data_IF_344390458197
#
_entry.id   IF_344390458197
#
_cell.length_a   1.000
_cell.length_b   1.000
_cell.length_c   1.000
_cell.angle_alpha   90.00
_cell.angle_beta   90.00
_cell.angle_gamma   90.00
#
_symmetry.space_group_name_H-M   'P 1'
#
loop_
_entity.id
_entity.type
_entity.pdbx_description
1 polymer ?
#
# COMPACT_ATOMS: atom_id res chain seq x y z
N UNK A 1 21.78 -5.22 9.88
CA UNK A 1 20.88 -4.68 9.72
C UNK A 1 19.98 -4.29 9.95
N UNK A 2 19.85 -3.38 10.84
CA UNK A 2 18.84 -3.07 11.84
C UNK A 2 17.30 -3.19 10.65
N UNK A 3 16.91 -4.13 11.19
CA UNK A 3 14.97 -3.89 10.82
C UNK A 3 14.39 -3.46 11.12
N UNK A 4 14.38 -2.79 9.56
CA UNK A 4 13.84 -1.47 8.91
C UNK A 4 12.31 -1.49 9.15
N UNK A 5 11.60 -1.43 10.17
CA UNK A 5 10.18 -1.58 10.36
C UNK A 5 8.90 -1.16 8.73
N UNK A 6 8.00 -2.05 9.05
CA UNK A 6 7.45 -1.98 7.94
C UNK A 6 6.77 -0.38 7.33
N UNK A 7 6.43 0.01 6.28
CA UNK A 7 5.84 1.24 5.96
C UNK A 7 4.41 1.07 6.59
N UNK A 8 3.71 -0.06 6.62
CA UNK A 8 2.39 -0.48 7.33
C UNK A 8 2.31 -0.06 8.77
N UNK A 9 3.01 -0.08 9.43
CA UNK A 9 3.34 -0.88 10.94
C UNK A 9 3.97 1.29 11.06
N UNK A 10 4.56 2.26 10.25
CA UNK A 10 4.98 3.68 10.82
C UNK A 10 3.48 4.15 10.30
N UNK A 11 2.80 3.63 9.26
CA UNK A 11 1.94 4.61 9.02
C UNK A 11 0.45 4.42 9.59
N UNK A 12 0.50 3.21 10.49
CA UNK A 12 -0.58 3.01 11.39
C UNK A 12 -0.76 3.70 12.78
N UNK A 13 1.02 3.39 13.05
CA UNK A 13 1.28 4.30 14.86
C UNK A 13 1.29 5.03 14.92
N UNK A 14 2.17 5.87 13.59
CA UNK A 14 2.78 6.97 14.04
C UNK A 14 1.97 8.19 13.15
N UNK A 15 1.04 8.16 12.01
CA UNK A 15 0.05 8.75 11.30
C UNK A 15 -1.24 8.11 11.35
N UNK A 16 -1.45 7.23 12.28
CA UNK A 16 -3.19 6.88 12.03
C UNK A 16 -3.50 6.77 10.74
N UNK A 17 -2.87 5.63 9.63
CA UNK A 17 -3.32 5.52 8.57
C UNK A 17 -4.05 4.14 9.00
N UNK A 18 -5.36 4.05 8.39
CA UNK A 18 -6.12 2.79 7.57
C UNK A 18 -5.61 2.13 6.67
N UNK A 19 -5.30 0.73 6.91
CA UNK A 19 -4.94 0.15 5.83
C UNK A 19 -5.69 -1.37 5.28
N UNK A 20 -5.38 -0.97 3.79
CA UNK A 20 -6.77 -1.36 2.72
C UNK A 20 -5.74 -2.74 1.71
N UNK A 21 -5.87 -3.64 1.98
CA UNK A 21 -4.79 -4.64 1.08
C UNK A 21 -5.67 -5.41 0.04
N UNK A 22 -5.44 -4.77 -1.38
CA UNK A 22 -6.14 -6.02 -2.50
C UNK A 22 -6.18 -7.18 -2.47
N UNK A 23 -7.24 -7.85 -3.13
CA UNK A 23 -7.32 -9.01 -2.95
C UNK A 23 -6.24 -10.24 -4.33
N UNK A 24 -5.02 -10.83 -3.90
CA UNK A 24 -4.20 -11.83 -4.65
C UNK A 24 -4.82 -12.48 -5.84
N UNK A 25 -4.24 -12.36 -6.80
CA UNK A 25 -4.40 -12.98 -8.22
C UNK A 25 -4.58 -14.00 -8.12
N UNK A 26 -4.97 -14.78 -8.82
CA UNK A 26 -5.52 -16.35 -8.72
C UNK A 26 -4.30 -16.97 -9.11
N UNK A 27 -3.38 -16.46 -10.30
CA UNK A 27 -2.57 -17.37 -10.14
C UNK A 27 -1.49 -17.48 -9.39
N UNK A 28 -0.73 -16.83 -8.11
CA UNK A 28 -0.25 -16.66 -6.82
C UNK A 28 -0.79 -17.40 -6.01
N UNK A 29 -2.19 -17.82 -5.74
CA UNK A 29 -3.13 -18.58 -5.51
C UNK A 29 -2.20 -20.18 -5.85
N UNK A 30 -2.78 -20.29 -7.29
CA UNK A 30 -2.39 -21.92 -7.80
C UNK A 30 -1.14 -22.38 -7.80
N UNK A 31 0.21 -21.28 -7.57
CA UNK A 31 1.22 -21.70 -7.40
C UNK A 31 1.47 -21.84 -6.17
N UNK A 32 0.76 -21.26 -4.94
CA UNK A 32 1.03 -21.76 -3.35
C UNK A 32 0.71 -22.79 -3.32
N UNK A 33 -0.83 -23.73 -3.95
CA UNK A 33 -1.42 -24.72 -3.95
C UNK A 33 -0.62 -26.01 -4.58
N UNK A 34 0.24 -25.25 -5.43
CA UNK A 34 1.16 -26.25 -6.21
C UNK A 34 2.61 -26.24 -5.28
N UNK A 35 2.80 -25.68 -4.72
CA UNK A 35 4.31 -25.43 -3.71
C UNK A 35 3.57 -26.23 -2.72
N UNK A 36 2.10 -26.58 -2.14
CA UNK A 36 1.68 -26.85 -0.67
C UNK A 36 2.09 -28.75 -1.35
N UNK A 37 1.60 -28.67 -2.44
CA UNK A 37 1.24 -30.11 -3.11
C UNK A 37 2.04 -30.98 -2.89
N UNK A 38 2.84 -30.22 -3.43
CA UNK A 38 4.89 -30.99 -3.80
C UNK A 38 5.24 -30.84 -2.45
N UNK A 39 5.45 -30.13 -1.77
CA UNK A 39 5.87 -29.99 0.00
C UNK A 39 5.53 -30.67 0.52
N UNK A 40 4.46 -31.76 0.35
CA UNK A 40 3.49 -31.85 1.38
C UNK A 40 2.93 -31.40 2.91
N UNK A 41 3.42 -30.08 2.94
CA UNK A 41 2.94 -29.14 3.68
C UNK A 41 2.13 -28.75 3.78
N UNK A 42 0.86 -28.60 4.18
CA UNK A 42 -0.41 -27.94 4.63
C UNK A 42 -0.53 -26.78 5.49
N UNK A 43 1.07 -26.69 5.98
CA UNK A 43 1.16 -25.36 7.12
C UNK A 43 1.92 -24.46 6.56
N UNK A 44 2.59 -24.22 5.76
CA UNK A 44 2.84 -23.27 4.77
C UNK A 44 1.92 -22.37 4.48
N UNK A 45 2.13 -20.51 5.27
CA UNK A 45 1.54 -19.30 5.06
C UNK A 45 1.41 -18.83 3.92
N UNK A 46 -0.10 -18.70 3.31
CA UNK A 46 0.10 -18.19 2.02
C UNK A 46 0.29 -16.73 2.80
N UNK A 47 1.10 -15.85 2.25
CA UNK A 47 1.75 -14.57 2.10
C UNK A 47 2.07 -13.93 0.53
N UNK A 48 0.57 -13.29 0.35
CA UNK A 48 0.68 -12.75 -1.30
C UNK A 48 1.06 -11.55 -1.29
N UNK A 49 2.07 -11.06 -2.38
CA UNK A 49 2.32 -9.38 -2.44
C UNK A 49 0.99 -8.68 -3.14
N UNK A 50 0.31 -8.15 -2.07
CA UNK A 50 -0.76 -7.38 -2.76
C UNK A 50 -0.74 -5.61 -2.70
N UNK A 51 -1.19 -4.86 -3.98
CA UNK A 51 -1.24 -4.02 -4.23
C UNK A 51 -2.00 -3.43 -2.82
N UNK A 52 -1.57 -2.63 -1.62
CA UNK A 52 -1.91 -1.57 -0.72
C UNK A 52 -2.62 -0.40 -0.76
N UNK A 53 -3.50 0.02 -0.44
CA UNK A 53 -3.80 1.66 -0.33
C UNK A 53 -4.12 1.97 1.27
N UNK A 54 -3.44 2.91 1.74
CA UNK A 54 -3.59 3.73 3.20
C UNK A 54 -4.12 4.85 2.75
N UNK A 55 -5.17 4.81 3.22
CA UNK A 55 -6.67 5.94 3.73
C UNK A 55 -5.57 6.63 4.94
N UNK A 56 -6.16 7.78 5.56
CA UNK A 56 -6.72 8.80 6.62
C UNK A 56 -7.49 9.76 6.43
N UNK A 57 -8.59 9.69 6.87
CA UNK A 57 -9.50 11.38 6.73
C UNK A 57 -8.42 12.22 8.05
N UNK A 58 -9.18 13.49 6.82
CA UNK A 58 -8.28 14.58 7.77
C UNK A 58 -9.49 15.52 7.78
N UNK A 59 -10.72 16.01 7.30
CA UNK A 59 -11.65 16.14 7.28
C UNK A 59 -12.92 15.21 6.97
N UNK A 60 -14.69 15.32 7.00
CA UNK A 60 -15.20 15.14 6.25
C UNK A 60 -15.07 14.52 5.14
N UNK A 61 -14.80 15.74 4.41
CA UNK A 61 -14.65 15.83 3.16
C UNK A 61 -13.33 15.30 1.96
N UNK A 62 -12.27 15.50 3.19
CA UNK A 62 -10.61 15.41 2.88
C UNK A 62 -10.19 14.29 3.18
N UNK A 63 -9.46 13.26 2.37
CA UNK A 63 -8.57 12.32 2.80
C UNK A 63 -6.94 12.68 2.04
N UNK A 64 -6.13 11.63 3.14
CA UNK A 64 -4.48 11.54 2.69
C UNK A 64 -4.99 9.91 2.17
N UNK A 65 -4.25 9.90 0.92
CA UNK A 65 -3.85 8.13 0.02
C UNK A 65 -2.50 7.98 0.21
N UNK A 66 -2.07 6.72 0.62
CA UNK A 66 -0.80 6.44 0.07
C UNK A 66 -1.13 5.38 -0.28
N UNK A 67 -0.98 4.95 -1.97
CA UNK A 67 -1.03 3.68 -2.59
C UNK A 67 0.50 3.30 -3.06
N UNK A 68 0.46 1.80 -2.52
CA UNK A 68 1.78 0.74 -2.82
C UNK A 68 1.25 0.33 -4.06
N UNK A 69 1.88 0.09 -5.11
CA UNK A 69 0.87 -0.58 -6.31
C UNK A 69 2.48 -1.37 -6.40
N UNK A 70 2.07 -2.90 -6.39
CA UNK A 70 3.15 -4.06 -7.35
C UNK A 70 3.21 -3.65 -8.47
N UNK A 71 5.00 -3.42 -8.95
CA UNK A 71 4.60 -3.67 -10.34
C UNK A 71 5.37 -4.96 -11.00
N UNK A 72 4.98 -5.19 -11.73
CA UNK A 72 4.93 -6.69 -11.96
C UNK A 72 5.72 -7.13 -13.35
N UNK A 73 6.83 -7.63 -13.79
CA UNK A 73 7.28 -8.61 -15.03
C UNK A 73 6.00 -9.02 -15.84
N UNK A 74 6.31 -9.08 -17.17
CA UNK A 74 5.61 -10.19 -18.32
C UNK A 74 5.41 -11.46 -18.03
N UNK A 75 5.89 -12.09 -16.77
CA UNK A 75 6.00 -12.93 -16.39
C UNK A 75 4.32 -12.92 -14.92
N UNK A 76 4.19 -11.64 -14.21
CA UNK A 76 3.39 -11.28 -12.95
C UNK A 76 4.06 -11.38 -11.68
N UNK A 77 5.69 -12.09 -11.56
CA UNK A 77 6.31 -11.56 -10.91
C UNK A 77 6.62 -10.29 -10.34
N UNK A 78 6.56 -10.06 -8.86
CA UNK A 78 6.74 -8.77 -8.22
C UNK A 78 7.66 -8.15 -8.14
N UNK A 79 8.51 -6.91 -9.06
CA UNK A 79 9.51 -7.02 -8.92
C UNK A 79 9.71 -5.49 -7.81
N UNK A 80 9.04 -4.96 -7.92
CA UNK A 80 9.08 -3.46 -6.84
C UNK A 80 7.69 -3.14 -6.22
N UNK A 81 7.36 -2.65 -5.40
CA UNK A 81 6.46 -1.55 -5.29
C UNK A 81 6.80 -0.03 -5.29
N UNK A 82 5.94 0.70 -6.35
CA UNK A 82 5.79 1.48 -6.49
C UNK A 82 5.19 2.63 -5.47
N UNK A 83 5.06 3.76 -5.36
CA UNK A 83 4.45 4.59 -3.93
C UNK A 83 3.81 6.00 -4.64
N UNK A 84 2.59 5.99 -3.82
CA UNK A 84 2.21 7.43 -4.42
C UNK A 84 1.64 7.66 -3.48
N UNK A 85 1.68 9.16 -3.03
CA UNK A 85 0.80 10.11 -1.80
C UNK A 85 0.51 11.12 -2.47
N UNK A 86 -1.03 11.23 -1.92
CA UNK A 86 -1.77 12.28 -2.60
C UNK A 86 -2.71 12.71 -1.46
N UNK A 87 -3.58 14.29 -1.37
CA UNK A 87 -4.71 14.30 -0.92
C UNK A 87 -5.74 14.62 -1.79
N UNK A 88 -6.85 13.96 -1.59
CA UNK A 88 -8.06 14.09 -2.22
C UNK A 88 -9.54 14.84 -1.79
N UNK A 89 -9.99 15.62 -1.99
CA UNK A 89 -11.17 16.20 -1.62
C UNK A 89 -12.43 15.95 -2.17
N UNK A 90 -13.37 15.16 -1.74
CA UNK A 90 -14.60 14.51 -2.12
C UNK A 90 -16.16 15.72 -1.97
N UNK A 91 -15.79 16.91 -2.53
CA UNK A 91 -17.35 18.04 -2.20
C UNK A 91 -17.99 17.15 -3.73
N UNK A 92 -19.40 16.41 -2.43
CA UNK A 92 -20.63 16.63 -3.35
C UNK A 92 -20.40 15.33 -4.22
N UNK A 93 -20.28 14.07 -3.60
CA UNK A 93 -20.31 12.87 -4.54
C UNK A 93 -19.11 12.36 -4.90
N UNK A 94 -18.86 11.08 -5.27
CA UNK A 94 -17.91 10.01 -5.74
C UNK A 94 -16.46 10.39 -6.36
N UNK A 95 -16.71 11.59 -7.07
CA UNK A 95 -15.58 11.89 -7.55
C UNK A 95 -14.81 12.99 -6.87
N UNK A 96 -13.25 12.76 -7.08
CA UNK A 96 -12.21 14.05 -5.85
C UNK A 96 -12.18 15.56 -6.82
N UNK A 97 -12.79 16.08 -6.50
CA UNK A 97 -12.83 17.54 -6.96
C UNK A 97 -11.53 18.19 -7.11
N UNK A 98 -10.41 18.07 -5.98
CA UNK A 98 -9.31 19.06 -5.72
C UNK A 98 -8.32 17.25 -5.08
N UNK A 99 -7.43 17.22 -6.50
CA UNK A 99 -6.33 15.88 -5.75
C UNK A 99 -4.88 16.81 -5.51
N UNK A 100 -4.41 16.85 -4.65
CA UNK A 100 -3.10 17.44 -4.37
C UNK A 100 -1.62 16.12 -4.71
N UNK A 101 -1.07 15.92 -5.62
CA UNK A 101 -0.04 15.26 -5.60
C UNK A 101 1.28 15.48 -4.40
N UNK A 102 1.61 14.53 -3.62
CA UNK A 102 3.05 15.05 -3.30
C UNK A 102 4.19 14.20 -3.31
N UNK A 103 3.82 12.95 -4.10
CA UNK A 103 4.75 12.00 -4.42
C UNK A 103 3.76 11.02 -5.24
N UNK A 104 4.63 10.71 -6.63
CA UNK A 104 3.98 10.01 -7.72
C UNK A 104 4.91 8.98 -8.03
N UNK A 105 4.74 7.59 -8.33
CA UNK A 105 5.60 6.62 -8.35
C UNK A 105 6.65 6.32 -7.70
N UNK A 106 7.20 7.12 -6.40
CA UNK A 106 8.45 7.14 -5.64
C UNK A 106 8.24 5.85 -5.02
N UNK A 107 9.52 5.53 -4.00
CA UNK A 107 9.68 4.90 -3.10
C UNK A 107 9.20 4.83 -1.82
N UNK A 108 9.49 4.00 -0.76
CA UNK A 108 8.75 3.93 0.61
C UNK A 108 9.46 5.35 1.17
N UNK A 109 10.48 5.57 0.97
CA UNK A 109 11.77 6.52 1.48
C UNK A 109 10.98 8.10 1.02
N UNK A 110 10.34 8.15 -0.01
CA UNK A 110 9.89 9.19 -0.80
C UNK A 110 8.64 9.71 -0.24
N UNK A 111 7.57 8.52 -0.05
CA UNK A 111 6.41 8.74 0.88
C UNK A 111 7.14 9.27 2.50
N UNK A 112 7.82 8.54 2.91
CA UNK A 112 8.28 8.93 4.52
C UNK A 112 8.39 10.64 4.34
N UNK A 113 9.36 10.64 3.50
CA UNK A 113 9.98 12.26 3.46
C UNK A 113 8.62 13.02 3.78
N UNK A 114 7.49 12.67 2.34
CA UNK A 114 6.66 13.74 2.18
C UNK A 114 6.01 14.00 3.47
N UNK A 115 5.27 12.75 3.63
CA UNK A 115 4.27 12.80 4.75
C UNK A 115 5.28 13.38 6.29
N UNK A 116 6.47 13.37 6.74
CA UNK A 116 7.07 14.42 7.39
C UNK A 116 6.90 15.80 7.17
N UNK A 117 6.17 16.22 6.31
CA UNK A 117 5.92 17.61 5.99
C UNK A 117 4.90 18.32 6.57
N UNK A 118 4.00 16.89 7.03
CA UNK A 118 2.63 17.23 7.88
C UNK A 118 2.78 16.86 9.14
N UNK A 119 3.60 17.93 9.90
CA UNK A 119 3.59 17.95 11.12
C UNK A 119 2.47 17.62 12.16
N UNK A 120 1.24 18.38 11.65
CA UNK A 120 0.30 18.17 12.50
C UNK A 120 -0.43 16.75 12.70
N UNK A 121 -0.21 15.91 11.69
CA UNK A 121 -0.58 14.51 11.51
C UNK A 121 0.35 13.38 12.52
N UNK A 122 0.84 14.07 13.63
CA UNK A 122 1.48 13.36 14.21
C UNK A 122 0.81 13.55 16.29
#
# INVERSE_FOLDING_TARGET
>A
MPFSETLSVILKRDYGFNIFTATPIKREYEVYEAVQKRLKRKDLPFRPIVDICYERRLTRHTYLFVEAICVRNAHDVVIRKQYSFYKASYYFGDTPKNVKVYCANGTYKDVLKAIKKFNFLR
#
